data_IF_612324864190
#
_entry.id   IF_612324864190
#
_cell.length_a   1.000
_cell.length_b   1.000
_cell.length_c   1.000
_cell.angle_alpha   90.00
_cell.angle_beta   90.00
_cell.angle_gamma   90.00
#
_symmetry.space_group_name_H-M   'P 1'
#
loop_
_entity.id
_entity.type
_entity.pdbx_description
1 polymer ?
#
# COMPACT_ATOMS: atom_id res chain seq x y z
N UNK A 1 -44.03 -52.69 -31.10
CA UNK A 1 -42.81 -51.69 -30.72
C UNK A 1 -43.31 -50.99 -29.54
N UNK A 2 -42.23 -50.84 -28.64
CA UNK A 2 -42.15 -50.24 -27.62
C UNK A 2 -40.98 -48.64 -28.08
N UNK A 3 -41.84 -47.76 -27.75
CA UNK A 3 -41.04 -46.61 -28.48
C UNK A 3 -40.17 -45.96 -26.80
N UNK A 4 -39.12 -46.09 -26.48
CA UNK A 4 -38.42 -46.47 -25.20
C UNK A 4 -38.55 -44.84 -25.15
N UNK A 5 -38.66 -43.28 -24.50
CA UNK A 5 -38.58 -42.26 -24.51
C UNK A 5 -37.55 -42.11 -23.21
N UNK A 6 -36.42 -41.85 -24.00
CA UNK A 6 -35.20 -41.27 -23.05
C UNK A 6 -35.34 -39.92 -22.72
N UNK A 7 -35.59 -40.27 -21.35
CA UNK A 7 -35.85 -38.46 -20.17
C UNK A 7 -34.43 -37.97 -20.44
N UNK A 8 -33.73 -37.34 -20.77
CA UNK A 8 -32.36 -36.37 -20.58
C UNK A 8 -32.68 -35.51 -19.66
N UNK A 9 -32.75 -35.64 -17.99
CA UNK A 9 -32.51 -35.04 -17.01
C UNK A 9 -31.24 -33.96 -17.38
N UNK A 10 -31.47 -32.76 -17.56
CA UNK A 10 -30.01 -32.23 -17.41
C UNK A 10 -30.43 -31.06 -15.93
N UNK A 11 -29.47 -31.69 -15.48
CA UNK A 11 -28.76 -31.12 -14.02
C UNK A 11 -28.26 -30.10 -14.29
N UNK A 12 -29.23 -28.92 -14.12
CA UNK A 12 -28.41 -27.26 -13.82
C UNK A 12 -27.93 -27.11 -12.74
N UNK A 13 -26.51 -27.86 -12.36
CA UNK A 13 -26.16 -27.47 -11.01
C UNK A 13 -25.42 -26.07 -11.06
N UNK A 14 -26.01 -25.26 -9.82
CA UNK A 14 -25.59 -23.90 -9.72
C UNK A 14 -23.96 -23.87 -9.72
N UNK A 15 -22.83 -23.78 -11.06
CA UNK A 15 -21.98 -23.50 -11.34
C UNK A 15 -21.45 -22.47 -10.01
N UNK A 16 -20.97 -22.23 -9.39
CA UNK A 16 -20.62 -21.35 -8.84
C UNK A 16 -18.91 -21.05 -9.50
N UNK A 17 -18.63 -19.73 -10.61
CA UNK A 17 -17.84 -19.82 -11.29
C UNK A 17 -16.68 -19.09 -10.74
N UNK A 18 -15.58 -20.37 -9.78
CA UNK A 18 -13.84 -19.58 -9.32
C UNK A 18 -13.36 -19.87 -10.60
N UNK A 19 -12.41 -18.97 -10.60
CA UNK A 19 -11.41 -19.05 -11.73
C UNK A 19 -10.04 -19.42 -11.34
N UNK A 20 -9.59 -20.85 -11.41
CA UNK A 20 -8.15 -21.39 -11.05
C UNK A 20 -7.65 -20.87 -11.99
N UNK A 21 -6.48 -20.25 -12.18
CA UNK A 21 -4.94 -20.14 -13.57
C UNK A 21 -3.96 -21.04 -12.28
N UNK A 22 -3.73 -22.22 -13.08
CA UNK A 22 -2.80 -23.08 -12.28
C UNK A 22 -3.33 -23.85 -11.42
N UNK A 23 -4.33 -23.79 -10.61
CA UNK A 23 -4.92 -24.26 -9.72
C UNK A 23 -6.36 -25.24 -10.05
N UNK A 24 -6.51 -26.14 -9.57
CA UNK A 24 -8.01 -26.82 -9.83
C UNK A 24 -9.07 -26.88 -8.73
N UNK A 25 -8.36 -25.96 -7.45
CA UNK A 25 -9.12 -25.71 -6.33
C UNK A 25 -8.47 -24.60 -6.06
N UNK A 26 -9.73 -23.70 -6.19
CA UNK A 26 -9.19 -21.77 -6.07
C UNK A 26 -10.11 -21.69 -5.12
N UNK A 27 -9.55 -20.81 -3.98
CA UNK A 27 -9.67 -20.06 -2.76
C UNK A 27 -10.42 -19.31 -2.64
N UNK A 28 -10.42 -18.33 -3.72
CA UNK A 28 -11.21 -17.06 -3.95
C UNK A 28 -11.54 -17.09 -5.52
N UNK A 29 -12.83 -16.23 -6.01
CA UNK A 29 -13.09 -16.03 -6.72
C UNK A 29 -12.08 -15.95 -8.32
N UNK A 30 -10.88 -15.34 -7.98
CA UNK A 30 -9.87 -15.28 -8.99
C UNK A 30 -9.05 -16.25 -8.12
N UNK A 31 -7.98 -17.03 -8.52
CA UNK A 31 -6.83 -17.55 -7.45
C UNK A 31 -5.96 -18.11 -8.96
N UNK A 32 -5.16 -17.54 -8.54
CA UNK A 32 -3.82 -17.88 -9.45
C UNK A 32 -1.93 -18.23 -8.54
N UNK A 33 -2.20 -19.78 -9.20
CA UNK A 33 -1.09 -20.10 -8.48
C UNK A 33 0.12 -20.61 -9.47
N UNK A 34 0.93 -19.80 -9.06
CA UNK A 34 2.16 -19.97 -10.44
C UNK A 34 3.82 -20.28 -9.76
N UNK A 35 4.63 -20.91 -9.73
CA UNK A 35 5.86 -21.15 -9.38
C UNK A 35 6.96 -19.92 -10.13
N UNK A 36 6.44 -19.80 -11.27
CA UNK A 36 7.28 -19.14 -12.17
C UNK A 36 6.75 -18.03 -12.95
N UNK A 37 5.46 -17.79 -12.75
CA UNK A 37 4.69 -16.44 -13.31
C UNK A 37 4.03 -16.05 -12.54
N UNK A 38 4.29 -14.30 -12.60
CA UNK A 38 3.30 -13.44 -11.96
C UNK A 38 1.88 -12.99 -12.78
N UNK A 39 0.90 -12.04 -12.15
CA UNK A 39 0.18 -11.50 -12.99
C UNK A 39 0.78 -9.99 -13.28
N UNK A 40 0.36 -9.91 -14.45
CA UNK A 40 0.42 -8.71 -15.54
C UNK A 40 -0.58 -8.05 -15.43
N UNK A 41 -0.84 -7.00 -14.91
CA UNK A 41 -2.07 -6.26 -14.65
C UNK A 41 -1.99 -5.21 -16.08
N UNK A 42 -3.08 -4.38 -16.42
CA UNK A 42 -2.99 -3.18 -17.16
C UNK A 42 -1.82 -2.29 -17.30
N UNK A 43 -0.90 -2.00 -17.65
CA UNK A 43 -0.20 -0.76 -18.18
C UNK A 43 -0.57 0.34 -18.72
N UNK A 44 -0.66 1.76 -17.97
CA UNK A 44 -0.46 2.83 -18.37
C UNK A 44 -0.25 3.71 -18.18
N UNK A 45 -0.41 5.23 -18.82
CA UNK A 45 0.50 5.91 -18.82
C UNK A 45 -0.62 6.92 -18.59
N UNK A 46 -0.13 7.15 -16.84
CA UNK A 46 -0.94 8.31 -16.41
C UNK A 46 -0.41 9.56 -16.32
N UNK A 47 -1.57 10.19 -16.03
CA UNK A 47 -1.10 11.80 -16.39
C UNK A 47 -0.68 12.51 -15.65
N UNK A 48 -1.66 12.28 -14.02
CA UNK A 48 -1.45 13.07 -12.92
C UNK A 48 -2.04 12.31 -11.82
N UNK A 49 -1.69 11.96 -10.73
CA UNK A 49 -2.74 11.47 -9.59
C UNK A 49 -3.88 11.82 -9.56
N UNK A 50 -4.65 12.79 -9.38
CA UNK A 50 -5.56 13.30 -9.44
C UNK A 50 -6.64 13.77 -10.96
N UNK A 51 -6.33 13.14 -11.72
CA UNK A 51 -6.92 12.82 -12.86
C UNK A 51 -7.10 11.21 -13.51
N UNK A 52 -8.61 11.27 -14.05
CA UNK A 52 -8.84 9.60 -14.37
C UNK A 52 -7.92 9.07 -15.40
N UNK A 53 -8.00 10.15 -16.24
CA UNK A 53 -6.73 9.49 -17.80
C UNK A 53 -5.68 9.30 -17.51
N UNK A 54 -5.19 8.13 -18.00
CA UNK A 54 -6.14 7.74 -19.63
C UNK A 54 -7.27 7.12 -19.55
N UNK A 55 -8.24 6.68 -18.27
CA UNK A 55 -9.12 6.26 -18.33
C UNK A 55 -10.13 6.87 -18.11
N UNK A 56 -11.37 6.07 -18.64
CA UNK A 56 -12.48 6.81 -18.72
C UNK A 56 -13.14 7.34 -17.51
N UNK A 57 -13.35 6.38 -17.03
CA UNK A 57 -14.22 6.02 -15.46
C UNK A 57 -13.72 5.18 -14.69
N UNK A 58 -12.27 5.57 -14.32
CA UNK A 58 -11.80 4.07 -13.07
C UNK A 58 -13.14 4.13 -12.15
N UNK A 59 -12.93 2.58 -11.80
CA UNK A 59 -14.21 2.14 -10.68
C UNK A 59 -13.17 2.18 -9.48
N UNK A 60 -13.52 2.17 -8.14
CA UNK A 60 -12.66 2.38 -6.87
C UNK A 60 -12.17 1.06 -6.86
N UNK A 61 -10.66 0.99 -6.44
CA UNK A 61 -10.28 -0.31 -6.49
C UNK A 61 -9.51 -0.79 -7.56
N UNK A 62 -9.92 -0.58 -8.90
CA UNK A 62 -9.26 -0.67 -9.98
C UNK A 62 -7.65 -0.33 -10.37
N UNK A 63 -6.85 -1.53 -10.43
CA UNK A 63 -5.19 -1.39 -9.58
C UNK A 63 -4.59 -1.69 -11.59
N UNK A 64 -3.89 -0.75 -11.39
CA UNK A 64 -2.99 -0.77 -12.96
C UNK A 64 -1.84 -0.54 -12.84
N UNK A 65 -0.85 -0.52 -13.57
CA UNK A 65 0.25 -0.25 -13.69
C UNK A 65 0.62 1.12 -14.23
N UNK A 66 1.73 2.08 -13.48
CA UNK A 66 1.77 3.43 -14.49
C UNK A 66 2.95 3.17 -14.81
N UNK A 67 2.98 3.43 -15.85
CA UNK A 67 4.78 3.38 -17.17
C UNK A 67 5.42 5.18 -17.10
N UNK A 68 4.73 5.90 -16.90
CA UNK A 68 4.86 7.39 -17.41
C UNK A 68 5.62 8.01 -15.68
N UNK A 69 6.22 8.84 -15.96
CA UNK A 69 6.48 9.94 -15.00
C UNK A 69 6.29 11.48 -15.60
N UNK A 70 4.84 11.87 -14.90
CA UNK A 70 4.05 13.07 -15.08
C UNK A 70 3.33 13.64 -13.94
N UNK A 71 2.35 15.05 -14.82
CA UNK A 71 1.78 15.79 -13.88
C UNK A 71 2.85 16.30 -12.72
N UNK A 72 2.27 17.41 -12.37
CA UNK A 72 3.02 18.55 -11.50
C UNK A 72 2.56 18.58 -9.90
N UNK A 73 3.45 18.57 -8.81
CA UNK A 73 3.73 18.40 -7.58
C UNK A 73 2.39 18.95 -7.34
N UNK A 74 1.28 18.69 -6.40
CA UNK A 74 1.55 17.46 -5.22
C UNK A 74 0.38 16.04 -6.23
N UNK A 75 0.80 16.00 -7.30
CA UNK A 75 -0.05 15.54 -8.02
C UNK A 75 0.45 14.79 -9.25
N UNK A 76 1.97 14.35 -8.78
CA UNK A 76 2.73 13.80 -9.84
C UNK A 76 2.78 12.34 -9.70
N UNK A 77 3.15 11.55 -10.31
CA UNK A 77 3.00 9.94 -10.69
C UNK A 77 4.75 9.56 -11.31
N UNK A 78 4.79 8.38 -10.98
CA UNK A 78 6.23 7.70 -11.55
C UNK A 78 5.80 6.10 -11.49
N UNK A 79 6.85 5.70 -12.11
CA UNK A 79 6.47 4.02 -12.62
C UNK A 79 6.16 3.58 -11.77
N UNK A 80 5.07 2.69 -11.62
CA UNK A 80 4.53 2.52 -10.28
C UNK A 80 3.42 1.32 -10.55
N UNK A 81 2.96 0.71 -9.28
CA UNK A 81 1.90 -0.37 -8.80
C UNK A 81 0.56 1.15 -8.46
N UNK A 82 -0.87 1.55 -9.28
CA UNK A 82 -1.98 2.43 -8.16
C UNK A 82 -3.11 1.73 -8.53
N UNK A 83 -3.81 1.99 -7.51
CA UNK A 83 -5.43 2.14 -7.40
C UNK A 83 -5.99 3.21 -7.42
N UNK A 84 -7.15 3.24 -7.98
CA UNK A 84 -8.10 3.76 -7.89
C UNK A 84 -9.00 4.38 -6.62
N UNK A 85 -8.81 5.38 -5.66
CA UNK A 85 -9.82 5.33 -4.95
C UNK A 85 -11.09 6.11 -4.25
N UNK A 86 -11.46 6.20 -5.92
CA UNK A 86 -12.41 7.53 -6.23
C UNK A 86 -12.32 8.68 -7.09
N UNK A 87 -11.29 9.32 -6.38
CA UNK A 87 -11.03 10.53 -6.27
C UNK A 87 -9.34 10.55 -7.42
N UNK A 88 -8.68 10.06 -6.92
CA UNK A 88 -7.18 9.99 -7.53
C UNK A 88 -6.58 8.59 -7.48
N UNK A 89 -5.29 8.65 -7.97
CA UNK A 89 -4.72 7.39 -8.11
C UNK A 89 -3.98 7.50 -6.92
N UNK A 90 -3.30 6.26 -6.16
CA UNK A 90 -3.04 6.26 -4.60
C UNK A 90 -1.86 5.06 -4.79
N UNK A 91 -0.30 4.94 -4.96
CA UNK A 91 0.60 4.26 -5.21
C UNK A 91 0.05 2.74 -4.26
N UNK A 92 -0.11 1.79 -4.86
CA UNK A 92 -0.07 0.69 -4.11
C UNK A 92 1.41 -0.12 -3.42
N UNK A 93 1.60 -0.59 -2.45
CA UNK A 93 2.25 -0.37 -1.72
C UNK A 93 3.56 0.27 -1.57
N UNK A 94 3.98 0.83 -0.72
CA UNK A 94 5.10 1.93 -0.08
C UNK A 94 4.65 3.07 -0.37
N UNK A 95 4.61 4.15 0.31
CA UNK A 95 4.25 5.36 0.23
C UNK A 95 5.44 5.84 -0.31
N UNK A 96 5.21 6.30 -1.41
CA UNK A 96 5.73 7.31 -2.44
C UNK A 96 5.27 8.49 -1.49
N UNK A 97 6.00 9.14 -0.65
CA UNK A 97 5.32 10.06 0.38
C UNK A 97 4.98 9.72 1.55
N UNK A 98 5.56 8.65 2.24
CA UNK A 98 5.92 8.30 3.44
C UNK A 98 6.07 9.79 4.51
N UNK A 99 4.75 9.34 5.35
CA UNK A 99 4.81 10.28 6.45
C UNK A 99 5.60 9.52 7.38
N UNK A 100 6.84 9.40 6.96
CA UNK A 100 7.98 9.25 7.69
C UNK A 100 9.56 9.42 7.38
N UNK A 101 10.51 9.54 8.51
CA UNK A 101 11.84 10.40 8.14
C UNK A 101 12.56 8.87 7.31
N UNK A 102 13.20 9.37 6.49
CA UNK A 102 14.01 8.50 5.81
C UNK A 102 15.11 8.19 6.19
N UNK A 103 15.48 7.29 6.17
CA UNK A 103 17.59 6.85 6.56
C UNK A 103 18.33 7.38 5.68
N UNK A 104 18.20 8.09 5.11
CA UNK A 104 18.71 9.35 3.89
C UNK A 104 18.85 10.64 4.38
N UNK A 105 17.27 10.65 4.96
CA UNK A 105 17.02 12.23 5.36
C UNK A 105 15.77 12.59 4.67
N UNK A 106 14.98 13.50 4.66
CA UNK A 106 14.15 14.31 3.90
C UNK A 106 14.45 15.19 2.86
N UNK A 107 13.79 15.24 2.03
CA UNK A 107 14.28 16.86 1.20
C UNK A 107 13.00 17.90 1.00
N UNK A 108 12.52 18.74 1.00
CA UNK A 108 11.51 19.64 0.80
C UNK A 108 10.94 19.87 2.11
N UNK A 109 11.46 19.61 3.45
CA UNK A 109 11.03 19.74 4.50
C UNK A 109 10.75 21.19 5.03
N UNK A 110 9.56 21.41 5.94
CA UNK A 110 9.52 22.85 6.46
C UNK A 110 9.68 23.06 8.12
N UNK A 111 10.17 24.01 8.89
CA UNK A 111 10.35 23.90 9.93
C UNK A 111 8.88 23.97 10.48
N UNK A 112 8.68 23.44 11.79
CA UNK A 112 7.44 23.42 12.56
C UNK A 112 6.00 22.32 11.64
N UNK A 113 6.32 22.34 10.34
CA UNK A 113 5.22 22.07 9.37
C UNK A 113 5.76 19.93 9.72
N UNK A 114 6.99 19.87 9.43
CA UNK A 114 8.04 18.03 9.16
C UNK A 114 8.80 18.30 10.64
N UNK A 115 8.01 17.22 10.97
CA UNK A 115 9.57 16.88 12.57
C UNK A 115 9.85 15.59 12.66
N UNK A 116 10.32 15.02 13.72
CA UNK A 116 10.53 14.06 14.42
C UNK A 116 10.18 14.06 15.81
N UNK A 117 8.98 13.50 15.89
CA UNK A 117 8.32 13.79 17.25
C UNK A 117 6.81 13.25 17.47
N UNK A 118 6.31 13.20 18.73
CA UNK A 118 4.85 12.77 18.90
C UNK A 118 4.23 14.48 18.60
N UNK A 119 2.71 13.95 18.64
CA UNK A 119 2.04 15.14 18.64
C UNK A 119 0.65 15.49 19.94
N UNK A 120 1.19 14.63 20.72
CA UNK A 120 0.36 13.78 22.34
C UNK A 120 1.59 14.38 23.33
N UNK A 121 1.09 14.03 24.31
CA UNK A 121 1.91 14.03 25.67
C UNK A 121 2.75 13.28 26.31
N UNK A 122 3.67 12.52 24.70
CA UNK A 122 4.19 11.29 25.22
C UNK A 122 5.86 11.62 24.41
N UNK A 123 6.35 10.99 25.25
CA UNK A 123 7.79 11.45 25.20
C UNK A 123 8.53 10.43 23.99
N UNK A 124 9.53 11.00 22.98
CA UNK A 124 9.76 10.47 21.98
C UNK A 124 11.27 9.28 22.01
N UNK A 125 11.17 8.19 22.42
CA UNK A 125 12.35 7.18 22.64
C UNK A 125 13.25 6.38 21.79
N UNK A 126 14.31 7.38 21.48
CA UNK A 126 15.26 6.24 20.70
C UNK A 126 15.79 5.01 21.29
N UNK A 127 16.29 4.05 20.75
CA UNK A 127 16.03 2.43 20.80
C UNK A 127 17.40 2.27 19.58
N UNK A 128 18.11 1.74 20.36
CA UNK A 128 19.22 0.52 19.64
C UNK A 128 19.28 -0.45 20.08
N UNK A 129 19.09 -1.96 19.77
CA UNK A 129 18.82 -3.22 20.13
C UNK A 129 18.15 -3.09 20.88
N UNK A 130 16.82 -2.75 20.59
CA UNK A 130 15.05 -2.73 21.35
C UNK A 130 15.74 -1.92 23.11
N UNK A 131 17.12 -1.54 23.33
CA UNK A 131 17.83 -0.65 24.80
C UNK A 131 17.39 0.37 24.49
N UNK A 132 16.97 1.35 25.40
CA UNK A 132 17.10 3.02 25.30
C UNK A 132 18.20 3.73 25.19
N UNK A 133 18.42 4.33 23.77
CA UNK A 133 19.71 5.44 23.88
C UNK A 133 19.58 6.64 23.69
N UNK A 134 18.31 6.68 24.08
CA UNK A 134 18.08 8.66 24.33
C UNK A 134 16.30 8.64 24.19
N UNK A 135 16.26 9.75 24.50
CA UNK A 135 14.85 10.35 24.83
C UNK A 135 14.63 11.95 24.84
N UNK A 136 13.46 12.44 24.32
CA UNK A 136 13.07 13.69 24.50
C UNK A 136 12.22 13.57 25.03
N UNK A 137 11.73 14.27 26.08
CA UNK A 137 10.54 14.54 26.93
C UNK A 137 10.14 15.87 27.30
N UNK A 138 9.34 16.02 27.97
CA UNK A 138 8.81 17.26 27.65
C UNK A 138 9.72 18.17 28.63
N UNK A 139 10.83 18.37 29.74
CA UNK A 139 11.74 19.18 30.41
C UNK A 139 13.05 18.76 30.17
N UNK A 140 13.15 17.38 29.45
CA UNK A 140 14.48 16.95 29.53
C UNK A 140 14.74 16.32 28.44
N UNK A 141 16.48 16.06 27.92
CA UNK A 141 16.49 15.72 26.86
C UNK A 141 17.86 14.97 26.83
N UNK A 142 17.79 13.40 26.61
CA UNK A 142 18.96 12.81 26.65
C UNK A 142 19.69 11.98 25.58
N UNK A 143 20.93 11.92 25.50
CA UNK A 143 21.61 10.70 24.19
C UNK A 143 22.76 10.27 25.24
N UNK A 144 22.79 8.78 24.35
CA UNK A 144 23.57 7.84 25.29
C UNK A 144 23.07 7.24 26.16
N UNK A 145 24.11 5.88 26.56
CA UNK A 145 23.39 5.09 27.66
C UNK A 145 23.50 5.49 28.91
N UNK A 146 22.80 5.48 29.76
CA UNK A 146 22.38 6.00 31.11
C UNK A 146 22.98 7.48 31.46
N UNK A 147 22.42 8.22 30.17
CA UNK A 147 22.45 9.73 30.10
C UNK A 147 21.79 10.15 30.85
N UNK A 148 21.49 11.49 32.33
CA UNK A 148 20.68 11.70 33.02
C UNK A 148 20.15 10.47 33.84
N UNK A 149 20.99 9.48 34.32
CA UNK A 149 20.37 8.18 35.35
C UNK A 149 20.78 9.05 36.75
N UNK A 150 21.37 9.62 36.77
CA UNK A 150 21.85 10.40 38.31
C UNK A 150 21.01 11.95 38.29
N UNK A 151 20.50 12.38 37.55
CA UNK A 151 19.90 13.91 37.21
C UNK A 151 18.44 13.75 38.88
N UNK A 152 18.31 13.56 39.76
CA UNK A 152 17.78 13.59 40.38
C UNK A 152 16.97 14.74 40.75
N UNK A 153 15.60 14.58 40.21
CA UNK A 153 14.13 15.62 40.57
C UNK A 153 15.15 16.59 42.19
N UNK A 154 15.21 17.82 41.84
CA UNK A 154 15.34 18.45 42.69
C UNK A 154 13.83 19.32 42.80
#
# INVERSE_FOLDING_TARGET
MRKALLFIVILTSPMFGQVGIGTTSPNAALDVSSTDNGLLIPRVALTASNLASPLTLPTISELVYNTATAGISPNNVTPGYYYWDGTKWVTFGGASGASGWLLTGNIGTTAGTNFIGTTDNQDLIFKRNNVRAGYLGLNNASFGNNSLSNISSG
#
